data_IF_667198369846
#
_entry.id   IF_667198369846
#
_cell.length_a   1.000
_cell.length_b   1.000
_cell.length_c   1.000
_cell.angle_alpha   90.00
_cell.angle_beta   90.00
_cell.angle_gamma   90.00
#
_symmetry.space_group_name_H-M   'P 1'
#
loop_
_entity.id
_entity.type
_entity.pdbx_description
1 polymer ?
#
# COMPACT_ATOMS: atom_id res chain seq x y z
N UNK A 1 16.84 10.38 19.09
CA UNK A 1 18.28 10.25 19.35
C UNK A 1 19.14 10.93 18.34
N UNK A 2 20.53 11.74 18.90
CA UNK A 2 21.30 12.19 18.09
C UNK A 2 22.24 11.20 17.91
N UNK A 3 22.81 10.58 17.01
CA UNK A 3 24.04 10.30 16.62
C UNK A 3 24.71 11.18 15.55
N UNK A 4 26.34 10.38 16.06
CA UNK A 4 27.34 11.08 14.68
C UNK A 4 27.81 9.73 13.96
N UNK A 5 27.20 9.98 12.49
CA UNK A 5 27.22 9.16 11.88
C UNK A 5 28.73 9.58 10.81
N UNK A 6 29.40 9.18 10.22
CA UNK A 6 30.26 9.55 8.87
C UNK A 6 29.46 8.98 7.82
N UNK A 7 29.08 9.76 6.57
CA UNK A 7 28.66 9.03 5.70
C UNK A 7 29.06 10.17 4.52
N UNK A 8 29.49 10.04 2.98
CA UNK A 8 29.90 10.42 1.93
C UNK A 8 29.04 11.39 1.61
N UNK A 9 29.83 12.60 1.19
CA UNK A 9 29.10 13.95 0.81
C UNK A 9 28.36 14.23 -0.12
N UNK A 10 28.67 13.31 -1.25
CA UNK A 10 28.09 12.73 -2.03
C UNK A 10 26.79 12.43 -2.14
N UNK A 11 26.65 10.78 -1.57
CA UNK A 11 25.68 10.34 -0.91
C UNK A 11 24.40 11.17 -0.47
N UNK A 12 25.16 12.34 0.99
CA UNK A 12 23.93 12.88 1.26
C UNK A 12 23.34 14.06 0.15
N UNK A 13 24.65 14.53 -0.70
CA UNK A 13 23.86 15.31 -1.51
C UNK A 13 22.92 14.91 -2.36
N UNK A 14 22.74 13.49 -2.81
CA UNK A 14 22.00 13.07 -3.67
C UNK A 14 20.62 13.06 -2.91
N UNK A 15 21.15 11.45 -1.80
CA UNK A 15 19.93 12.04 -1.11
C UNK A 15 19.12 13.36 -0.69
N UNK A 16 19.95 14.61 -0.17
CA UNK A 16 18.98 15.63 -0.46
C UNK A 16 18.28 15.76 -1.60
N UNK A 17 18.66 15.80 -2.47
CA UNK A 17 18.04 16.37 -4.46
C UNK A 17 17.00 15.46 -4.55
N UNK A 18 17.07 14.44 -3.98
CA UNK A 18 16.58 13.08 -4.30
C UNK A 18 15.03 13.25 -3.29
N UNK A 19 15.37 13.78 -2.51
CA UNK A 19 14.24 14.21 -1.17
C UNK A 19 13.39 15.88 -1.44
N UNK A 20 14.45 16.78 -1.83
CA UNK A 20 13.90 18.09 -2.03
C UNK A 20 14.17 18.88 -0.56
N UNK A 21 15.21 17.68 0.06
CA UNK A 21 15.15 18.55 1.53
C UNK A 21 16.20 19.52 1.91
N UNK A 22 16.14 20.25 2.52
CA UNK A 22 17.17 21.47 2.67
C UNK A 22 18.00 21.12 3.97
N UNK A 23 17.21 20.43 4.90
CA UNK A 23 18.26 19.98 6.08
C UNK A 23 18.36 18.14 5.76
N UNK A 24 19.67 18.38 6.30
CA UNK A 24 20.53 16.58 6.31
C UNK A 24 19.79 15.96 7.11
N UNK A 25 19.50 16.47 8.33
CA UNK A 25 18.57 15.25 9.19
C UNK A 25 17.37 15.05 8.62
N UNK A 26 16.19 15.89 7.78
CA UNK A 26 15.19 15.37 7.44
C UNK A 26 14.95 14.61 6.31
N UNK A 27 16.31 15.11 5.44
CA UNK A 27 16.70 14.21 3.97
C UNK A 27 16.82 12.45 4.25
N UNK A 28 17.74 12.08 5.52
CA UNK A 28 17.83 11.11 6.12
C UNK A 28 16.98 10.22 6.79
N UNK A 29 16.13 10.85 7.35
CA UNK A 29 15.10 10.38 7.94
C UNK A 29 14.02 10.39 6.82
N UNK A 30 14.03 10.65 5.92
CA UNK A 30 12.73 10.37 4.85
C UNK A 30 13.58 9.44 3.52
N UNK A 31 14.14 9.06 3.69
CA UNK A 31 15.09 7.96 3.14
C UNK A 31 15.26 6.71 3.54
N UNK A 32 15.22 6.76 5.22
CA UNK A 32 15.03 5.73 5.93
C UNK A 32 13.44 5.33 5.92
N UNK A 33 12.58 5.93 6.04
CA UNK A 33 11.20 5.92 6.08
C UNK A 33 10.60 5.26 4.94
N UNK A 34 11.62 5.75 3.70
CA UNK A 34 11.17 5.37 2.32
C UNK A 34 11.70 3.58 2.32
N UNK A 35 13.13 3.51 2.84
CA UNK A 35 13.75 2.34 2.59
C UNK A 35 13.40 1.29 3.27
N UNK A 36 12.23 1.56 4.37
CA UNK A 36 11.59 0.94 5.06
C UNK A 36 10.42 0.16 4.47
N UNK A 37 9.73 1.52 4.05
CA UNK A 37 8.46 1.33 3.04
C UNK A 37 8.60 0.09 1.67
N UNK A 38 9.92 0.53 1.30
CA UNK A 38 10.24 -0.65 -0.06
C UNK A 38 10.56 -1.91 0.74
N UNK A 39 11.31 -2.45 1.84
CA UNK A 39 11.10 -3.25 2.38
C UNK A 39 9.49 -3.74 2.98
N UNK A 40 8.62 -3.67 3.29
CA UNK A 40 7.59 -3.70 3.48
C UNK A 40 6.73 -4.20 2.24
N UNK A 41 6.61 -3.48 1.32
CA UNK A 41 5.91 -3.86 0.00
C UNK A 41 6.81 -5.28 -0.75
N UNK A 42 8.43 -5.17 -0.81
CA UNK A 42 8.87 -6.49 -1.39
C UNK A 42 8.45 -7.95 -0.43
N UNK A 43 8.54 -7.57 1.29
CA UNK A 43 7.86 -8.62 1.50
C UNK A 43 6.35 -8.90 1.58
N UNK A 44 5.52 -7.75 1.06
CA UNK A 44 4.12 -8.46 0.80
C UNK A 44 4.23 -8.66 -0.77
N UNK A 45 4.90 -8.19 -1.63
CA UNK A 45 5.43 -9.28 -2.98
C UNK A 45 5.33 -10.40 -2.95
N UNK A 46 6.73 -10.45 -1.72
CA UNK A 46 6.96 -12.10 -1.58
C UNK A 46 6.05 -13.41 -1.24
N UNK A 47 5.09 -12.89 -0.60
CA UNK A 47 3.65 -13.70 0.00
C UNK A 47 2.97 -13.72 -1.19
N UNK A 48 2.85 -13.10 -2.16
CA UNK A 48 2.21 -13.21 -3.42
C UNK A 48 2.20 -14.65 -3.78
N UNK A 49 0.60 -15.02 -4.23
CA UNK A 49 1.04 -16.76 -4.64
C UNK A 49 0.62 -17.85 -3.30
N UNK A 50 0.95 -17.24 -1.89
CA UNK A 50 0.87 -17.59 -1.09
C UNK A 50 -0.61 -17.99 -0.29
N UNK A 51 -1.45 -16.67 -0.84
CA UNK A 51 -2.90 -16.39 -0.16
C UNK A 51 -3.48 -17.02 -1.45
N UNK A 52 -4.33 -18.15 -1.31
CA UNK A 52 -5.51 -18.91 -2.05
C UNK A 52 -6.54 -17.83 -1.38
N UNK A 53 -6.99 -16.71 -2.82
CA UNK A 53 -8.05 -16.10 -2.63
C UNK A 53 -9.37 -16.73 -3.48
N UNK A 54 -10.23 -17.13 -2.92
CA UNK A 54 -11.36 -17.54 -3.69
C UNK A 54 -12.24 -17.06 -3.99
N UNK A 55 -12.35 -17.31 -5.77
CA UNK A 55 -12.98 -15.98 -6.41
C UNK A 55 -14.54 -16.31 -6.48
N UNK A 56 -15.28 -15.78 -5.49
CA UNK A 56 -16.38 -15.35 -5.11
C UNK A 56 -17.28 -14.68 -5.92
N UNK A 57 -16.97 -14.39 -7.02
CA UNK A 57 -17.88 -13.51 -7.99
C UNK A 57 -19.21 -14.09 -8.35
N UNK A 58 -19.10 -15.00 -9.15
CA UNK A 58 -20.42 -15.82 -9.24
C UNK A 58 -21.81 -16.04 -8.39
N UNK A 59 -20.85 -16.20 -6.56
CA UNK A 59 -21.69 -15.95 -6.16
C UNK A 59 -22.41 -14.84 -5.46
N UNK A 60 -21.69 -13.55 -5.38
CA UNK A 60 -21.97 -12.38 -5.21
C UNK A 60 -23.07 -11.85 -6.50
N UNK A 61 -22.77 -11.70 -7.65
CA UNK A 61 -23.32 -11.57 -9.01
C UNK A 61 -24.79 -12.49 -8.50
N UNK A 62 -24.93 -13.36 -8.41
CA UNK A 62 -26.12 -14.01 -7.81
C UNK A 62 -26.84 -13.57 -6.51
N UNK A 63 -26.62 -12.72 -5.33
CA UNK A 63 -27.52 -12.68 -4.70
C UNK A 63 -27.36 -10.95 -4.61
N UNK A 64 -26.81 -10.49 -5.52
CA UNK A 64 -27.53 -8.80 -5.80
C UNK A 64 -28.66 -9.42 -7.02
N UNK A 65 -28.63 -10.48 -8.29
CA UNK A 65 -29.64 -10.49 -8.66
C UNK A 65 -31.12 -11.09 -8.25
N UNK A 66 -30.77 -11.82 -6.61
CA UNK A 66 -31.99 -12.28 -5.69
C UNK A 66 -32.52 -11.36 -5.06
N UNK A 67 -31.43 -10.60 -4.74
CA UNK A 67 -32.09 -9.14 -3.96
C UNK A 67 -32.82 -8.09 -5.30
N UNK A 68 -32.37 -8.01 -5.94
CA UNK A 68 -33.27 -7.40 -7.35
C UNK A 68 -34.56 -8.39 -7.21
N UNK A 69 -34.56 -9.53 -7.52
CA UNK A 69 -36.00 -10.55 -7.58
C UNK A 69 -36.82 -9.85 -6.62
N UNK A 70 -36.35 -10.21 -5.04
CA UNK A 70 -37.11 -9.85 -4.17
C UNK A 70 -37.94 -8.53 -3.92
N UNK A 71 -37.06 -7.54 -4.45
CA UNK A 71 -37.05 -5.74 -4.61
C UNK A 71 -38.68 -5.90 -5.75
N UNK A 72 -37.99 -6.76 -6.73
CA UNK A 72 -39.25 -6.38 -7.34
C UNK A 72 -40.77 -7.33 -7.32
N UNK A 73 -40.57 -8.38 -6.73
CA UNK A 73 -41.71 -9.16 -6.13
C UNK A 73 -42.08 -8.05 -5.20
N UNK A 74 -42.14 -7.42 -4.35
CA UNK A 74 -42.77 -6.53 -3.38
C UNK A 74 -43.36 -5.47 -3.59
N UNK A 75 -42.98 -5.16 -5.28
CA UNK A 75 -43.38 -3.43 -6.03
C UNK A 75 -44.37 -3.97 -6.48
N UNK A 76 -44.56 -5.22 -7.16
CA UNK A 76 -45.26 -5.69 -8.02
C UNK A 76 -47.37 -6.38 -6.55
N UNK A 77 -46.31 -6.65 -5.66
CA UNK A 77 -47.95 -7.15 -4.59
C UNK A 77 -47.95 -5.94 -3.63
N UNK A 78 -47.68 -4.49 -3.92
CA UNK A 78 -48.47 -3.45 -2.68
C UNK A 78 -49.46 -3.07 -4.04
#
# INVERSE_FOLDING_TARGET
>A
MRATLNIPDDLLSEVQKSTGEKSKTKAITVAMKEYIRQKKIKELIALRGKIQIEDVTEELENLEIEEMKEDDRRWHTR
#
